data_IF_754648586469
#
_entry.id   IF_754648586469
#
_cell.length_a   1.000
_cell.length_b   1.000
_cell.length_c   1.000
_cell.angle_alpha   90.00
_cell.angle_beta   90.00
_cell.angle_gamma   90.00
#
_symmetry.space_group_name_H-M   'P 1'
#
loop_
_entity.id
_entity.type
_entity.pdbx_description
1 polymer ?
#
# COMPACT_ATOMS: atom_id res chain seq x y z
N UNK A 1 -15.08 -7.33 -16.26
CA UNK A 1 -13.52 -6.58 -15.82
C UNK A 1 -13.36 -5.68 -17.15
N UNK A 2 -13.06 -4.70 -17.27
CA UNK A 2 -12.70 -3.65 -18.10
C UNK A 2 -11.24 -4.13 -18.27
N UNK A 3 -10.66 -5.16 -19.42
CA UNK A 3 -9.47 -5.31 -19.39
C UNK A 3 -8.60 -3.61 -19.53
N UNK A 4 -7.98 -3.00 -18.93
CA UNK A 4 -7.53 -1.87 -18.57
C UNK A 4 -6.10 -2.35 -19.07
N UNK A 5 -5.80 -1.17 -20.25
CA UNK A 5 -4.46 -0.83 -20.73
C UNK A 5 -3.12 -1.09 -19.55
N UNK A 6 -2.20 -1.69 -19.75
CA UNK A 6 -1.41 -1.29 -18.83
C UNK A 6 0.15 -0.67 -19.39
N UNK A 7 0.63 0.11 -19.12
CA UNK A 7 1.81 1.09 -19.44
C UNK A 7 3.20 0.28 -18.71
N UNK A 8 4.10 -0.05 -19.40
CA UNK A 8 5.12 -0.44 -18.68
C UNK A 8 6.44 0.48 -18.86
N UNK A 9 6.99 0.38 -17.54
CA UNK A 9 7.82 1.32 -17.47
C UNK A 9 8.87 0.73 -16.61
N UNK A 10 10.04 0.59 -17.56
CA UNK A 10 11.45 -0.34 -17.26
C UNK A 10 10.57 -1.67 -16.46
N UNK A 11 9.83 -2.52 -16.84
CA UNK A 11 9.98 -4.10 -17.04
C UNK A 11 8.61 -3.60 -15.67
N UNK A 12 8.36 -3.18 -15.42
CA UNK A 12 6.83 -2.71 -13.92
C UNK A 12 5.81 -2.34 -14.84
N UNK A 13 4.77 -3.04 -14.92
CA UNK A 13 3.16 -2.75 -15.62
C UNK A 13 2.29 -1.90 -14.62
N UNK A 14 2.16 -0.99 -15.12
CA UNK A 14 1.58 0.18 -14.29
C UNK A 14 0.03 -0.18 -14.89
N UNK A 15 -1.35 0.11 -13.86
CA UNK A 15 -2.37 0.61 -14.55
C UNK A 15 -2.28 1.92 -14.77
N UNK A 16 -3.19 2.05 -16.21
CA UNK A 16 -2.98 3.42 -17.15
C UNK A 16 -4.89 3.83 -16.51
N UNK A 17 -4.65 4.18 -15.17
CA UNK A 17 -5.83 5.04 -14.67
C UNK A 17 -5.43 6.36 -13.72
N UNK A 18 -6.70 6.57 -13.51
CA UNK A 18 -6.50 8.00 -12.35
C UNK A 18 -6.59 7.67 -10.93
N UNK A 19 -6.09 8.98 -10.11
CA UNK A 19 -6.65 8.45 -9.00
C UNK A 19 -7.69 8.24 -8.44
N UNK A 20 -8.71 8.98 -9.10
CA UNK A 20 -10.43 8.22 -9.01
C UNK A 20 -10.55 7.22 -8.91
N UNK A 21 -10.32 6.80 -10.23
CA UNK A 21 -10.90 5.12 -10.93
C UNK A 21 -10.20 3.82 -9.95
N UNK A 22 -8.54 4.68 -9.28
CA UNK A 22 -8.15 3.54 -8.23
C UNK A 22 -8.80 3.52 -7.29
N UNK A 23 -9.16 4.79 -6.73
CA UNK A 23 -10.23 4.75 -5.67
C UNK A 23 -11.72 3.79 -5.42
N UNK A 24 -12.14 3.97 -6.70
CA UNK A 24 -13.24 3.32 -6.79
C UNK A 24 -13.08 1.67 -7.18
N UNK A 25 -12.58 1.53 -7.61
CA UNK A 25 -11.44 -0.40 -8.00
C UNK A 25 -11.77 -0.25 -6.32
N UNK A 26 -10.88 0.04 -5.44
CA UNK A 26 -10.10 -0.15 -4.34
C UNK A 26 -11.51 -0.02 -3.36
N UNK A 27 -12.53 1.29 -3.30
CA UNK A 27 -13.97 0.81 -3.04
C UNK A 27 -14.61 -0.22 -2.97
N UNK A 28 -14.81 -0.70 -4.34
CA UNK A 28 -15.38 -2.03 -4.70
C UNK A 28 -15.36 -3.10 -4.45
N UNK A 29 -13.77 -2.94 -3.64
CA UNK A 29 -12.78 -4.71 -3.85
C UNK A 29 -13.34 -4.97 -2.23
N UNK A 30 -13.30 -3.48 -1.18
CA UNK A 30 -13.99 -3.35 -0.23
C UNK A 30 -14.94 -3.93 0.21
N UNK A 31 -16.32 -3.38 -0.71
CA UNK A 31 -17.34 -4.10 -0.42
C UNK A 31 -17.95 -5.50 -0.80
N UNK A 32 -16.91 -5.78 -1.94
CA UNK A 32 -17.04 -7.42 -2.30
C UNK A 32 -16.92 -8.66 -1.87
N UNK A 33 -17.65 -9.59 -1.63
CA UNK A 33 -16.93 -10.54 -0.75
C UNK A 33 -16.75 -11.31 -2.16
N UNK A 34 -15.60 -12.22 -1.18
CA UNK A 34 -14.49 -13.31 -2.06
C UNK A 34 -13.69 -12.73 -3.15
N UNK A 35 -11.95 -13.09 -3.25
CA UNK A 35 -11.45 -12.86 -3.71
C UNK A 35 -10.32 -11.60 -3.25
N UNK A 36 -9.15 -10.78 -3.49
CA UNK A 36 -8.37 -10.17 -2.55
C UNK A 36 -7.76 -9.21 -3.96
N UNK A 37 -8.01 -8.14 -3.31
CA UNK A 37 -7.11 -6.84 -4.69
C UNK A 37 -5.64 -6.80 -3.72
N UNK A 38 -4.68 -6.80 -4.69
CA UNK A 38 -3.61 -6.25 -3.87
C UNK A 38 -3.12 -4.58 -4.69
N UNK A 39 -2.73 -3.79 -4.04
CA UNK A 39 -2.44 -2.86 -3.95
C UNK A 39 -0.73 -2.43 -3.70
N UNK A 40 -0.04 -2.18 -5.15
CA UNK A 40 1.48 -1.95 -5.06
C UNK A 40 1.41 -0.48 -5.43
N UNK A 41 2.32 0.39 -5.34
CA UNK A 41 2.85 1.88 -5.46
C UNK A 41 4.24 1.85 -5.48
N UNK A 42 4.78 1.08 -6.98
CA UNK A 42 6.09 1.57 -7.23
C UNK A 42 6.68 3.12 -7.49
N UNK A 43 7.89 3.01 -6.75
CA UNK A 43 8.71 4.57 -7.22
C UNK A 43 9.78 4.56 -7.81
N UNK A 44 10.18 4.90 -8.47
CA UNK A 44 11.50 4.36 -9.56
C UNK A 44 12.63 3.82 -8.40
N UNK A 45 13.12 3.46 -7.03
CA UNK A 45 13.34 2.71 -6.40
C UNK A 45 13.04 1.39 -6.28
N UNK A 46 11.86 1.46 -6.19
CA UNK A 46 10.84 0.44 -6.44
C UNK A 46 11.06 -0.35 -7.71
N UNK A 47 10.77 0.61 -8.98
CA UNK A 47 11.36 -0.21 -10.09
C UNK A 47 12.88 -0.54 -10.39
N UNK A 48 13.61 0.26 -9.77
CA UNK A 48 15.31 -0.15 -10.11
C UNK A 48 15.17 -1.30 -9.34
N UNK A 49 14.86 -1.73 -7.74
CA UNK A 49 14.65 -2.60 -7.40
C UNK A 49 14.54 -4.69 -8.22
N UNK A 50 13.35 -3.67 -8.67
CA UNK A 50 12.53 -5.26 -9.39
C UNK A 50 13.30 -5.50 -10.79
N UNK A 51 14.25 -4.88 -11.22
CA UNK A 51 14.95 -5.26 -12.65
C UNK A 51 16.17 -6.24 -12.33
N UNK A 52 16.65 -6.01 -10.70
CA UNK A 52 17.57 -7.00 -10.53
C UNK A 52 16.88 -8.17 -9.66
N UNK A 53 15.34 -8.32 -9.50
CA UNK A 53 14.99 -9.37 -8.38
C UNK A 53 13.61 -10.14 -9.72
N UNK A 54 14.23 -10.95 -10.19
CA UNK A 54 12.81 -11.49 -11.38
C UNK A 54 11.54 -11.60 -10.39
N UNK A 55 11.92 -12.36 -9.01
CA UNK A 55 10.83 -12.82 -8.10
C UNK A 55 9.88 -11.64 -8.02
N UNK A 56 10.62 -10.52 -7.48
CA UNK A 56 10.09 -9.14 -7.23
C UNK A 56 9.02 -8.74 -8.63
N UNK A 57 9.78 -8.20 -9.59
CA UNK A 57 9.03 -8.44 -11.06
C UNK A 57 8.03 -8.73 -11.28
N UNK A 58 8.22 -10.12 -11.27
CA UNK A 58 7.04 -11.43 -11.15
C UNK A 58 5.80 -11.09 -10.30
N UNK A 59 5.99 -10.97 -9.00
CA UNK A 59 4.87 -10.18 -8.02
C UNK A 59 4.62 -8.89 -8.55
N UNK A 60 5.12 -7.59 -8.99
CA UNK A 60 4.42 -6.90 -9.15
C UNK A 60 3.88 -6.62 -10.87
N UNK A 61 4.18 -7.54 -11.73
CA UNK A 61 3.46 -7.65 -12.78
C UNK A 61 2.50 -8.74 -12.72
N UNK A 62 2.20 -9.42 -11.51
CA UNK A 62 1.14 -10.09 -11.19
C UNK A 62 -0.37 -9.44 -11.27
N UNK A 63 -1.59 -10.26 -11.21
CA UNK A 63 -3.03 -9.20 -10.81
C UNK A 63 -2.87 -8.52 -9.98
N UNK A 64 -2.30 -7.53 -9.42
CA UNK A 64 -2.63 -6.47 -8.78
C UNK A 64 -2.49 -5.24 -9.35
N UNK A 65 -3.30 -4.73 -8.62
CA UNK A 65 -3.32 -2.79 -9.20
C UNK A 65 -2.14 -2.03 -8.42
N UNK A 66 -1.38 -1.55 -9.86
CA UNK A 66 -0.10 -1.14 -9.75
C UNK A 66 -0.36 0.18 -10.41
N UNK A 67 0.06 1.20 -9.63
CA UNK A 67 -0.35 2.90 -9.58
C UNK A 67 1.51 3.35 -9.15
N UNK A 68 1.36 4.87 -10.04
CA UNK A 68 2.47 5.15 -9.89
C UNK A 68 2.29 6.31 -8.98
N UNK A 69 3.74 5.72 -7.41
CA UNK A 69 3.98 6.54 -6.83
C UNK A 69 5.67 7.23 -7.24
N UNK A 70 5.10 8.77 -7.77
CA UNK A 70 6.36 8.94 -7.40
C UNK A 70 6.41 10.05 -8.95
N UNK A 71 7.21 11.12 -9.07
CA UNK A 71 6.42 12.16 -10.39
C UNK A 71 8.18 11.72 -11.57
N UNK A 72 8.85 10.71 -10.57
CA UNK A 72 9.65 10.11 -11.54
C UNK A 72 9.15 9.03 -12.49
N UNK A 73 8.14 8.37 -12.18
CA UNK A 73 7.55 7.36 -13.14
C UNK A 73 6.86 7.96 -14.14
N UNK A 74 6.29 8.86 -13.69
CA UNK A 74 5.51 9.86 -14.64
C UNK A 74 6.31 10.46 -16.12
N UNK A 75 7.30 10.74 -15.90
CA UNK A 75 8.75 11.46 -16.49
C UNK A 75 8.56 10.47 -17.53
N UNK A 76 9.20 9.02 -17.01
CA UNK A 76 9.98 8.03 -17.52
C UNK A 76 8.92 7.58 -18.63
N UNK A 77 7.37 7.35 -17.95
CA UNK A 77 6.51 6.80 -18.98
C UNK A 77 6.30 8.16 -19.96
N UNK A 78 6.59 9.43 -19.79
CA UNK A 78 6.68 10.15 -21.26
C UNK A 78 7.68 9.86 -21.84
N UNK A 79 9.14 10.15 -21.50
CA UNK A 79 10.03 9.12 -22.42
C UNK A 79 9.91 8.41 -23.03
N UNK A 80 9.22 6.92 -22.51
CA UNK A 80 9.24 6.00 -23.23
C UNK A 80 7.96 6.50 -24.31
N UNK A 81 7.19 7.62 -24.19
CA UNK A 81 6.25 7.66 -25.04
C UNK A 81 4.42 7.03 -25.16
N UNK A 82 4.73 6.45 -23.62
CA UNK A 82 3.36 5.56 -23.08
C UNK A 82 3.11 6.51 -22.20
N UNK A 83 2.62 7.88 -22.08
CA UNK A 83 2.26 8.08 -20.37
C UNK A 83 0.96 7.95 -19.41
N UNK A 84 1.35 8.30 -18.89
CA UNK A 84 0.39 7.94 -17.65
C UNK A 84 -0.20 9.12 -17.31
N UNK A 85 -1.53 8.61 -16.77
CA UNK A 85 -2.61 9.99 -16.64
C UNK A 85 -1.96 11.06 -15.49
N UNK A 86 -1.24 10.40 -14.18
CA UNK A 86 -1.40 11.11 -13.25
C UNK A 86 -0.46 10.05 -11.98
N UNK A 87 0.55 11.05 -10.78
CA UNK A 87 0.73 10.05 -10.20
C UNK A 87 0.33 10.21 -9.11
N UNK A 88 0.01 8.90 -8.53
CA UNK A 88 -1.16 8.20 -7.33
C UNK A 88 -0.23 8.36 -6.24
N UNK A 89 0.09 9.11 -5.54
CA UNK A 89 0.79 8.70 -3.89
C UNK A 89 0.08 7.73 -3.27
N UNK A 90 1.13 6.58 -2.95
CA UNK A 90 0.12 5.21 -2.05
C UNK A 90 -0.36 5.74 -1.00
N UNK A 91 0.18 6.99 0.09
CA UNK A 91 -0.35 7.04 1.02
C UNK A 91 -2.00 7.59 1.32
N UNK A 92 -1.78 8.26 -0.07
CA UNK A 92 -3.15 9.10 -0.37
C UNK A 92 -4.63 8.35 -1.15
N UNK A 93 -3.95 6.71 -1.47
CA UNK A 93 -4.75 5.54 -1.36
C UNK A 93 -5.01 5.00 0.21
N UNK A 94 -4.02 5.11 0.78
CA UNK A 94 -4.07 4.27 2.19
C UNK A 94 -5.01 5.69 2.84
N UNK A 95 -4.94 6.54 2.84
CA UNK A 95 -5.65 7.48 3.72
C UNK A 95 -7.75 7.25 3.25
N UNK A 96 -7.38 7.49 2.02
CA UNK A 96 -9.04 7.39 1.28
C UNK A 96 -9.54 5.79 1.58
N UNK A 97 -9.01 4.76 1.84
CA UNK A 97 -9.17 3.51 2.12
C UNK A 97 -9.87 3.59 3.69
N UNK A 98 -8.99 3.59 4.39
CA UNK A 98 -8.96 3.94 5.93
C UNK A 98 -10.35 5.13 6.48
N UNK A 99 -10.90 6.26 5.31
CA UNK A 99 -11.89 6.84 5.47
C UNK A 99 -12.94 6.39 5.28
N UNK A 100 -12.99 5.37 3.87
CA UNK A 100 -13.59 4.61 3.16
C UNK A 100 -14.44 3.68 4.73
N UNK A 101 -13.46 2.59 5.02
CA UNK A 101 -13.57 1.99 6.32
C UNK A 101 -14.44 2.64 7.04
N UNK A 102 -14.12 3.66 7.84
CA UNK A 102 -14.49 4.33 8.94
C UNK A 102 -15.85 4.07 9.03
N UNK A 103 -16.29 5.04 7.78
CA UNK A 103 -17.90 4.96 7.44
C UNK A 103 -18.82 3.60 7.40
N UNK A 104 -17.96 2.44 7.33
CA UNK A 104 -18.72 1.57 7.47
C UNK A 104 -18.60 0.57 8.76
N UNK A 105 -17.71 1.39 9.82
CA UNK A 105 -17.39 1.09 11.01
C UNK A 105 -16.96 -0.85 10.85
N UNK A 106 -17.64 -1.37 11.85
CA UNK A 106 -16.97 -2.87 11.86
C UNK A 106 -17.44 -3.68 11.34
N UNK A 107 -18.22 -3.54 9.99
CA UNK A 107 -17.99 -4.44 8.90
C UNK A 107 -17.07 -4.09 8.07
N UNK A 108 -16.24 -3.06 8.20
CA UNK A 108 -14.91 -3.30 7.19
C UNK A 108 -13.40 -2.90 7.96
N UNK A 109 -13.60 -4.17 8.95
CA UNK A 109 -12.43 -3.95 9.73
C UNK A 109 -10.78 -3.64 9.29
N UNK A 110 -10.05 -2.98 9.66
CA UNK A 110 -8.40 -2.39 9.57
C UNK A 110 -7.73 -3.51 10.22
N UNK A 111 -6.70 -3.80 9.58
CA UNK A 111 -5.31 -4.39 10.01
C UNK A 111 -4.21 -3.55 10.30
N UNK A 112 -3.32 -3.04 10.94
CA UNK A 112 -2.16 -2.43 10.50
C UNK A 112 -1.04 -2.98 10.92
N UNK A 113 -0.17 -3.86 9.75
CA UNK A 113 1.33 -4.72 9.57
C UNK A 113 2.49 -3.74 9.25
N UNK A 114 3.16 -3.21 10.01
CA UNK A 114 4.71 -3.18 9.78
C UNK A 114 5.24 -1.52 10.50
N UNK A 115 5.95 -0.90 10.66
CA UNK A 115 6.80 -0.35 11.37
C UNK A 115 7.54 -0.70 12.46
N UNK A 116 8.03 0.15 12.86
CA UNK A 116 8.85 -0.49 14.90
C UNK A 116 8.07 -0.25 15.19
N UNK A 117 8.22 -1.31 16.03
CA UNK A 117 7.33 -1.64 17.78
C UNK A 117 6.96 -0.57 18.07
N UNK A 118 5.13 -0.27 18.56
CA UNK A 118 4.66 0.82 19.02
C UNK A 118 4.36 1.42 17.88
N UNK A 119 4.68 1.43 16.58
CA UNK A 119 4.45 2.87 15.42
C UNK A 119 3.14 2.22 15.08
N UNK A 120 2.40 0.85 14.70
CA UNK A 120 1.33 0.63 14.06
C UNK A 120 0.49 1.19 15.24
N UNK A 121 0.39 0.57 16.24
CA UNK A 121 -0.29 0.84 17.50
C UNK A 121 -0.71 2.43 17.33
N UNK A 122 0.11 2.98 17.81
CA UNK A 122 0.79 4.71 18.01
C UNK A 122 -0.68 5.32 16.78
N UNK A 123 -0.50 5.01 15.00
CA UNK A 123 -0.93 5.07 14.04
C UNK A 123 -2.13 4.60 14.01
N UNK A 124 -2.52 3.23 15.00
CA UNK A 124 -3.97 2.81 15.30
C UNK A 124 -4.73 4.02 16.40
N UNK A 125 -4.38 4.07 17.25
CA UNK A 125 -4.79 5.58 17.92
C UNK A 125 -5.12 6.74 17.09
N UNK A 126 -4.06 7.36 16.90
CA UNK A 126 -4.52 8.93 15.66
C UNK A 126 -5.65 8.39 14.77
N UNK A 127 -5.15 7.32 13.91
CA UNK A 127 -6.48 7.46 12.88
C UNK A 127 -7.47 7.14 13.33
N UNK A 128 -8.22 5.96 14.89
CA UNK A 128 -9.08 6.33 15.56
C UNK A 128 -9.72 7.50 16.09
N UNK A 129 -9.13 8.48 16.41
CA UNK A 129 -9.21 9.72 16.73
C UNK A 129 -9.57 10.54 15.53
N UNK A 130 -9.07 10.43 14.48
CA UNK A 130 -9.03 11.45 13.17
C UNK A 130 -10.38 10.71 12.40
N UNK A 131 -10.62 9.94 12.19
CA UNK A 131 -11.47 8.81 11.43
C UNK A 131 -12.90 8.14 12.54
N UNK A 132 -13.45 8.90 13.02
CA UNK A 132 -14.64 8.60 13.79
C UNK A 132 -15.25 7.31 13.17
N UNK A 133 -15.90 6.11 13.87
CA UNK A 133 -16.13 4.92 13.28
C UNK A 133 -15.06 4.31 12.92
N UNK A 134 -14.00 5.01 12.64
CA UNK A 134 -13.15 3.52 12.19
C UNK A 134 -12.92 2.05 13.14
N UNK A 135 -12.97 0.79 12.56
CA UNK A 135 -12.06 -0.29 13.42
C UNK A 135 -11.38 -0.51 13.21
N UNK A 136 -10.35 -0.47 13.86
CA UNK A 136 -8.64 -1.30 13.65
C UNK A 136 -8.91 -2.45 14.38
N UNK A 137 -8.79 -3.54 13.95
CA UNK A 137 -8.97 -5.23 14.51
C UNK A 137 -7.59 -5.65 15.59
N UNK A 138 -6.52 -4.78 15.13
CA UNK A 138 -5.11 -5.27 15.12
C UNK A 138 -3.93 -4.61 14.62
N UNK A 139 -2.67 -4.73 14.73
CA UNK A 139 -1.58 -4.05 14.52
C UNK A 139 -0.65 -5.11 15.28
N UNK A 140 0.34 -4.91 13.94
CA UNK A 140 1.65 -5.64 14.02
C UNK A 140 2.74 -4.85 13.71
N UNK A 141 4.01 -5.12 14.42
CA UNK A 141 4.97 -4.69 14.20
C UNK A 141 5.90 -5.34 12.98
N UNK A 142 6.50 -4.11 12.33
CA UNK A 142 7.35 -5.29 11.08
C UNK A 142 8.75 -6.00 11.03
N UNK A 143 8.95 -6.47 12.34
CA UNK A 143 9.95 -6.94 12.58
C UNK A 143 9.98 -8.41 13.18
N UNK A 144 9.48 -9.08 12.30
CA UNK A 144 9.43 -10.64 12.38
C UNK A 144 9.87 -11.63 11.69
N UNK A 145 10.40 -12.80 11.40
CA UNK A 145 10.74 -13.65 10.96
C UNK A 145 9.76 -14.22 9.80
N UNK A 146 9.68 -13.46 8.41
CA UNK A 146 8.46 -13.93 7.89
C UNK A 146 8.17 -14.93 6.74
N UNK A 147 9.90 -15.95 7.04
CA UNK A 147 9.88 -17.41 6.73
C UNK A 147 9.70 -18.58 7.41
N UNK A 148 9.82 -17.80 9.01
CA UNK A 148 9.84 -18.79 10.16
C UNK A 148 8.64 -18.66 11.02
N UNK A 149 8.38 -19.77 12.18
CA UNK A 149 7.07 -19.76 13.13
C UNK A 149 6.32 -18.21 13.14
N UNK A 150 7.42 -17.13 13.25
CA UNK A 150 6.61 -16.01 13.35
C UNK A 150 5.37 -15.50 12.74
N UNK A 151 5.86 -15.51 11.39
CA UNK A 151 4.61 -15.61 9.87
C UNK A 151 3.78 -16.49 10.34
N UNK A 152 3.32 -18.15 10.67
CA UNK A 152 2.43 -18.49 11.22
C UNK A 152 1.51 -17.47 12.44
N UNK A 153 2.11 -17.53 12.90
CA UNK A 153 1.13 -16.65 14.49
C UNK A 153 0.64 -15.46 13.81
N UNK A 154 1.38 -14.58 13.34
CA UNK A 154 0.60 -13.34 12.49
C UNK A 154 -0.68 -14.20 11.69
N UNK A 155 -0.09 -14.73 10.61
CA UNK A 155 -1.33 -15.23 9.86
C UNK A 155 -2.30 -15.99 10.50
N UNK A 156 -2.31 -16.85 11.62
CA UNK A 156 -3.55 -16.84 12.94
C UNK A 156 -3.76 -16.06 13.32
N UNK A 157 -3.44 -15.18 14.15
CA UNK A 157 -3.93 -13.47 14.40
C UNK A 157 -4.98 -12.98 13.49
N UNK A 158 -4.75 -12.85 12.21
CA UNK A 158 -4.81 -11.90 11.11
C UNK A 158 -6.52 -12.76 11.10
N UNK A 159 -6.13 -14.28 10.97
CA UNK A 159 -7.68 -15.20 10.45
C UNK A 159 -8.29 -14.93 11.60
N UNK A 160 -8.24 -14.45 12.70
CA UNK A 160 -9.28 -14.71 14.42
C UNK A 160 -9.64 -13.17 13.61
N UNK A 161 -8.81 -12.29 13.83
CA UNK A 161 -9.14 -10.96 13.64
C UNK A 161 -10.35 -10.30 12.20
N UNK A 162 -10.12 -11.32 11.19
CA UNK A 162 -11.13 -11.08 9.89
C UNK A 162 -10.83 -9.52 9.47
N UNK A 163 -9.54 -9.22 9.00
CA UNK A 163 -9.65 -7.59 8.75
C UNK A 163 -10.15 -7.69 6.82
N UNK A 164 -10.96 -6.83 6.87
CA UNK A 164 -11.00 -6.35 5.64
C UNK A 164 -10.15 -5.54 4.47
N UNK A 165 -9.24 -4.73 5.14
CA UNK A 165 -8.63 -4.37 4.86
C UNK A 165 -7.03 -4.56 5.38
N UNK A 166 -5.85 -4.78 4.88
CA UNK A 166 -4.44 -5.03 5.45
C UNK A 166 -3.66 -3.80 4.98
N UNK A 167 -3.04 -3.09 5.89
CA UNK A 167 -2.17 -2.35 5.08
C UNK A 167 -1.01 -2.82 5.94
N UNK A 168 -0.20 -2.95 4.61
CA UNK A 168 1.03 -3.68 5.40
C UNK A 168 2.57 -2.39 4.83
N UNK A 169 2.91 -2.05 5.77
CA UNK A 169 4.20 -1.46 5.71
C UNK A 169 5.79 -1.55 5.83
N UNK A 170 5.95 -2.74 5.67
CA UNK A 170 7.43 -3.65 5.60
C UNK A 170 8.47 -2.99 4.82
N UNK A 171 7.93 -2.01 4.07
CA UNK A 171 9.26 -1.95 2.73
C UNK A 171 9.37 -2.61 1.68
N UNK A 172 9.50 -2.12 0.47
CA UNK A 172 9.59 -3.00 -0.36
C UNK A 172 11.16 -3.55 -0.91
N UNK A 173 11.33 -4.45 -1.43
CA UNK A 173 10.12 -5.48 -2.02
C UNK A 173 9.64 -6.48 -0.48
N UNK A 174 9.77 -6.69 0.61
CA UNK A 174 9.87 -7.32 1.79
C UNK A 174 8.02 -6.92 1.74
N UNK A 175 7.32 -6.17 1.96
CA UNK A 175 5.57 -5.59 1.67
C UNK A 175 5.01 -6.83 0.60
N UNK A 176 5.18 -6.91 -0.33
CA UNK A 176 5.28 -7.29 -2.13
C UNK A 176 5.04 -8.79 -1.82
N UNK A 177 6.23 -9.46 -1.30
CA UNK A 177 6.44 -10.57 -1.80
C UNK A 177 5.98 -11.00 -0.36
N UNK A 178 5.82 -10.88 0.77
CA UNK A 178 4.75 -10.74 1.84
C UNK A 178 3.26 -11.18 1.76
N UNK A 179 2.89 -9.91 1.37
CA UNK A 179 1.38 -10.32 0.65
C UNK A 179 1.10 -11.16 -0.67
N UNK A 180 1.80 -11.25 -1.57
CA UNK A 180 1.82 -12.70 -2.32
C UNK A 180 1.33 -13.92 -1.92
N UNK A 181 2.91 -13.61 -1.29
CA UNK A 181 2.94 -15.76 -0.67
C UNK A 181 2.08 -15.98 0.92
N UNK A 182 1.02 -14.70 0.98
CA UNK A 182 0.58 -15.09 2.68
C UNK A 182 -1.18 -15.00 2.29
N UNK A 183 -1.64 -14.21 1.36
CA UNK A 183 -3.27 -13.83 0.95
C UNK A 183 -3.71 -14.74 0.28
N UNK A 184 -3.21 -15.95 -0.30
CA UNK A 184 -3.99 -17.20 0.20
C UNK A 184 -4.73 -18.31 1.26
N UNK A 185 -3.63 -17.00 2.65
CA UNK A 185 -4.12 -18.57 4.21
C UNK A 185 -5.00 -16.99 4.70
N UNK A 186 -5.44 -15.98 3.95
CA UNK A 186 -5.95 -14.72 4.64
C UNK A 186 -7.19 -14.26 3.71
N UNK A 187 -8.15 -15.66 3.81
CA UNK A 187 -9.43 -15.26 2.47
C UNK A 187 -10.52 -14.47 3.22
N UNK A 188 -10.56 -13.85 4.30
CA UNK A 188 -11.49 -12.68 4.71
C UNK A 188 -10.55 -11.06 4.55
N UNK A 189 -9.45 -10.99 4.02
CA UNK A 189 -8.94 -9.71 3.52
C UNK A 189 -9.63 -9.58 2.19
N UNK A 190 -9.96 -8.99 1.68
CA UNK A 190 -10.32 -8.19 0.18
C UNK A 190 -9.40 -6.96 -0.75
N UNK A 191 -8.53 -6.45 0.64
CA UNK A 191 -7.60 -5.04 0.16
C UNK A 191 -6.49 -5.49 0.94
N UNK A 192 -5.47 -5.94 0.05
CA UNK A 192 -3.86 -5.54 0.89
C UNK A 192 -3.26 -4.61 0.19
N UNK A 193 -2.59 -3.61 0.57
CA UNK A 193 -2.29 -2.23 0.24
C UNK A 193 -0.63 -2.32 0.97
N UNK A 194 0.27 -2.57 0.42
CA UNK A 194 1.69 -2.41 0.48
C UNK A 194 2.04 -0.76 0.56
N UNK A 195 2.58 -0.39 1.72
CA UNK A 195 2.50 1.21 1.77
C UNK A 195 3.40 1.74 2.26
N UNK A 196 4.29 1.18 2.46
CA UNK A 196 5.73 1.38 2.78
C UNK A 196 5.74 1.99 3.86
N UNK A 197 6.48 3.16 4.66
CA UNK A 197 7.13 4.11 5.84
C UNK A 197 5.21 4.78 5.97
N UNK A 198 4.32 4.48 5.47
CA UNK A 198 2.95 5.16 5.24
C UNK A 198 2.73 4.97 6.84
N UNK A 199 2.88 4.29 8.24
CA UNK A 199 2.85 3.81 9.18
C UNK A 199 3.30 4.94 10.25
N UNK A 200 4.71 5.48 9.50
CA UNK A 200 5.19 6.40 10.17
C UNK A 200 4.82 7.49 10.36
N UNK A 201 4.04 7.99 8.96
CA UNK A 201 3.10 9.15 8.71
C UNK A 201 2.08 9.32 9.61
N UNK A 202 0.92 8.58 9.31
CA UNK A 202 0.15 8.11 10.09
C UNK A 202 0.23 8.04 11.43
N UNK A 203 1.12 7.47 12.51
CA UNK A 203 1.56 7.83 13.78
C UNK A 203 2.14 9.15 14.42
N UNK A 204 2.37 9.77 12.95
CA UNK A 204 3.14 11.11 13.30
C UNK A 204 4.64 11.18 13.32
N UNK A 205 5.65 10.19 13.84
CA UNK A 205 6.86 10.02 14.08
C UNK A 205 7.24 10.61 13.19
N UNK A 206 6.92 10.42 11.72
CA UNK A 206 7.37 11.23 10.23
C UNK A 206 6.50 12.74 9.69
N UNK A 207 6.63 13.74 9.85
CA UNK A 207 6.28 14.35 9.16
C UNK A 207 6.13 14.34 7.77
N UNK A 208 4.59 14.57 7.47
CA UNK A 208 4.56 14.23 5.90
C UNK A 208 5.46 15.48 5.20
N UNK A 209 5.93 15.82 3.77
CA UNK A 209 6.45 17.23 3.45
C UNK A 209 5.11 17.96 2.92
N UNK A 210 5.73 19.13 3.61
CA UNK A 210 4.19 20.28 3.34
C UNK A 210 3.71 20.16 1.87
N UNK A 211 2.54 21.01 1.69
CA UNK A 211 1.63 20.86 0.70
C UNK A 211 2.56 20.83 -0.83
N UNK A 212 3.24 21.96 -1.18
CA UNK A 212 4.17 22.90 -1.70
C UNK A 212 4.80 21.10 -2.24
N UNK A 213 5.72 20.37 -1.48
CA UNK A 213 6.46 19.55 -1.99
C UNK A 213 5.79 18.50 -2.72
N UNK A 214 5.02 17.96 -2.01
CA UNK A 214 3.92 17.36 -2.23
C UNK A 214 3.30 17.62 -3.67
N UNK A 215 2.93 18.63 -4.18
CA UNK A 215 1.89 18.87 -5.45
C UNK A 215 3.35 19.00 -6.76
N UNK A 216 4.31 19.70 -6.03
CA UNK A 216 5.68 19.13 -7.19
C UNK A 216 6.38 18.22 -7.58
N UNK A 217 5.51 16.91 -6.79
CA UNK A 217 6.32 15.87 -6.68
C UNK A 217 7.85 15.42 -6.10
N UNK A 218 8.10 16.64 -5.02
CA UNK A 218 9.50 16.47 -4.61
C UNK A 218 9.45 16.34 -3.06
N UNK A 219 8.49 15.26 -3.05
CA UNK A 219 7.96 14.53 -1.56
C UNK A 219 9.71 13.81 -1.19
N UNK A 220 10.50 13.05 -2.61
CA UNK A 220 11.87 12.26 -1.77
C UNK A 220 12.87 13.51 -1.76
N UNK A 221 12.54 14.64 -2.29
CA UNK A 221 13.53 15.37 -2.26
C UNK A 221 13.75 16.07 -0.84
N UNK A 222 12.60 16.57 0.41
CA UNK A 222 12.24 17.07 0.95
C UNK A 222 12.72 15.74 2.22
N UNK A 223 12.61 14.63 2.14
CA UNK A 223 12.97 13.43 3.04
C UNK A 223 14.40 13.69 2.84
N UNK A 224 15.13 13.63 1.67
CA UNK A 224 16.20 13.52 1.54
C UNK A 224 16.97 14.96 2.51
N UNK A 225 16.26 15.84 2.79
CA UNK A 225 16.97 17.40 3.05
C UNK A 225 16.39 17.09 4.74
N UNK A 226 15.74 16.50 5.09
CA UNK A 226 15.17 16.01 6.75
C UNK A 226 15.53 15.00 7.47
N UNK A 227 16.06 14.09 6.98
CA UNK A 227 16.23 12.49 7.25
C UNK A 227 17.37 12.34 6.94
N UNK A 228 18.32 12.42 8.00
CA UNK A 228 20.24 12.01 8.11
C UNK A 228 20.01 10.85 8.60
#
# INVERSE_FOLDING_TARGET
MTNNEKTDVCGVRFDNITAKEARERLFSALDAEGGSVFLFTPNPEIVMLAENDKEFSDILNSDALVVPDGIGIIKAADILKTPLPERIPGIELGEAMIEYCSKKGSALPVYLLGGKEGVADLAAEKLCEKYNGLSVCGTHNGYFDANGGDNDVLIAEINEKKPALVLVCLGAPKQEKWIYNNASKLPTVRVFAGLGGSLDVFSGNVKRAPAFFCRCGLEWFYRLLCHK
#
